data_IF_738410048553
#
_entry.id   IF_738410048553
#
_cell.length_a   1.000
_cell.length_b   1.000
_cell.length_c   1.000
_cell.angle_alpha   90.00
_cell.angle_beta   90.00
_cell.angle_gamma   90.00
#
_symmetry.space_group_name_H-M   'P 1'
#
loop_
_entity.id
_entity.type
_entity.pdbx_description
1 polymer ?
#
# COMPACT_ATOMS: atom_id res chain seq x y z
N UNK A 1 8.83 -28.22 -0.74
CA UNK A 1 9.68 -27.06 0.18
C UNK A 1 9.32 -25.82 -0.44
N UNK A 2 8.44 -24.82 0.34
CA UNK A 2 8.60 -23.27 -0.87
C UNK A 2 9.15 -22.96 -1.38
N UNK A 3 9.51 -22.05 -2.70
CA UNK A 3 10.32 -21.07 -3.32
C UNK A 3 10.76 -20.25 -2.82
N UNK A 4 11.76 -19.56 -2.41
CA UNK A 4 12.40 -18.65 -1.51
C UNK A 4 11.76 -17.36 -1.96
N UNK A 5 11.86 -17.11 -3.19
CA UNK A 5 11.34 -16.18 -4.10
C UNK A 5 9.56 -15.86 -3.67
N UNK A 6 9.32 -16.62 -3.19
CA UNK A 6 7.52 -16.38 -2.75
C UNK A 6 7.76 -16.31 -0.92
N UNK A 7 8.41 -16.26 -0.47
CA UNK A 7 8.66 -16.45 0.76
C UNK A 7 9.01 -14.66 0.84
N UNK A 8 9.69 -14.18 0.16
CA UNK A 8 10.21 -13.05 -0.37
C UNK A 8 9.10 -11.73 -0.32
N UNK A 9 8.19 -12.40 -1.32
CA UNK A 9 6.99 -11.44 -1.99
C UNK A 9 5.91 -11.45 -0.85
N UNK A 10 5.59 -12.61 -0.09
CA UNK A 10 4.96 -12.41 0.97
C UNK A 10 5.38 -11.97 1.83
N UNK A 11 6.33 -11.73 2.30
CA UNK A 11 7.23 -11.14 3.43
C UNK A 11 6.68 -9.52 3.32
N UNK A 12 6.99 -9.19 1.43
CA UNK A 12 6.62 -8.11 1.54
C UNK A 12 5.04 -7.51 1.18
N UNK A 13 4.56 -8.19 1.19
CA UNK A 13 3.00 -8.16 0.58
C UNK A 13 2.32 -7.75 2.61
N UNK A 14 2.63 -8.79 3.50
CA UNK A 14 2.52 -8.10 4.70
C UNK A 14 2.60 -7.33 5.65
N UNK A 15 4.44 -6.69 5.00
CA UNK A 15 4.65 -5.59 5.35
C UNK A 15 4.18 -4.19 4.84
N UNK A 16 3.75 -4.29 4.01
CA UNK A 16 2.41 -3.43 3.18
C UNK A 16 0.72 -3.21 3.68
N UNK A 17 0.41 -4.60 3.85
CA UNK A 17 -1.03 -4.55 4.65
C UNK A 17 -0.46 -3.92 5.79
N UNK A 18 0.37 -4.11 6.56
CA UNK A 18 0.68 -4.31 7.82
C UNK A 18 0.79 -2.42 7.79
N UNK A 19 1.55 -1.66 6.94
CA UNK A 19 2.28 -0.19 7.28
C UNK A 19 0.44 0.99 6.10
N UNK A 20 -0.40 0.41 5.53
CA UNK A 20 -1.28 0.50 5.65
C UNK A 20 -2.85 0.77 6.62
N UNK A 21 -2.61 -0.72 7.47
CA UNK A 21 -3.11 -0.87 8.13
C UNK A 21 -3.24 0.42 9.46
N UNK A 22 -1.90 0.70 10.13
CA UNK A 22 -1.10 1.45 10.69
C UNK A 22 -1.31 2.73 10.28
N UNK A 23 -1.35 3.00 8.91
CA UNK A 23 -1.93 4.67 8.46
C UNK A 23 -3.18 5.13 8.32
N UNK A 24 -4.04 3.69 8.07
CA UNK A 24 -5.16 4.26 8.37
C UNK A 24 -6.25 4.21 9.89
N UNK A 25 -5.61 3.90 10.64
CA UNK A 25 -5.88 3.50 11.89
C UNK A 25 -5.03 5.32 12.79
N UNK A 26 -4.17 5.78 12.42
CA UNK A 26 -3.32 6.32 12.97
C UNK A 26 -3.23 8.32 12.06
N UNK A 27 -3.68 8.26 10.67
CA UNK A 27 -3.37 9.54 9.98
C UNK A 27 -4.20 10.69 10.43
N UNK A 28 -5.53 10.87 11.08
CA UNK A 28 -5.76 11.80 11.56
C UNK A 28 -5.53 12.39 13.09
N UNK A 29 -4.48 11.32 14.03
CA UNK A 29 -3.83 11.67 14.84
C UNK A 29 -2.23 12.04 14.47
N UNK A 30 -1.67 11.88 13.39
CA UNK A 30 -0.23 12.17 13.12
C UNK A 30 -0.51 13.70 12.06
N UNK A 31 0.71 13.67 11.42
CA UNK A 31 0.75 14.87 9.99
C UNK A 31 0.48 14.17 8.91
N UNK A 32 -1.02 15.19 8.78
CA UNK A 32 -1.77 14.14 6.99
C UNK A 32 -0.83 14.20 5.84
N UNK A 33 -0.10 15.27 5.66
CA UNK A 33 1.29 15.04 4.70
C UNK A 33 2.07 14.43 4.66
N UNK A 34 2.79 14.10 6.72
CA UNK A 34 3.41 12.68 6.36
C UNK A 34 2.73 11.41 5.65
N UNK A 35 1.42 11.28 6.37
CA UNK A 35 0.64 10.20 6.06
C UNK A 35 0.14 10.32 4.39
N UNK A 36 0.36 11.03 4.07
CA UNK A 36 0.09 11.18 2.25
C UNK A 36 1.56 10.78 1.58
N UNK A 37 2.40 10.93 2.11
CA UNK A 37 4.03 10.89 1.67
C UNK A 37 3.91 9.02 2.05
N UNK A 38 3.95 8.41 3.21
CA UNK A 38 3.78 7.30 3.49
C UNK A 38 2.81 6.35 2.37
N UNK A 39 1.97 6.60 2.13
CA UNK A 39 0.92 6.25 1.09
C UNK A 39 1.79 6.15 -0.28
N UNK A 40 2.66 7.10 -0.82
CA UNK A 40 3.90 7.33 -1.65
C UNK A 40 4.93 6.24 -1.77
N UNK A 41 5.34 6.12 -0.81
CA UNK A 41 6.06 5.06 -0.25
C UNK A 41 5.51 3.54 0.02
N UNK A 42 4.43 3.77 0.40
CA UNK A 42 3.64 2.00 0.09
C UNK A 42 3.49 2.00 -1.50
N UNK A 43 3.07 3.22 -2.37
CA UNK A 43 3.12 2.85 -3.80
C UNK A 43 4.26 2.30 -4.51
N UNK A 44 5.06 2.91 -4.30
CA UNK A 44 6.75 2.40 -4.69
C UNK A 44 6.98 0.80 -4.30
N UNK A 45 6.87 0.51 -2.80
CA UNK A 45 7.26 -1.01 -2.81
C UNK A 45 5.61 -1.74 -3.27
N UNK A 46 4.57 -1.31 -3.52
CA UNK A 46 3.47 -2.32 -4.27
C UNK A 46 4.14 -2.75 -5.45
N UNK A 47 4.80 -1.48 -6.39
CA UNK A 47 5.33 -1.67 -7.73
C UNK A 47 6.68 -2.96 -7.77
N UNK A 48 7.38 -2.42 -6.62
CA UNK A 48 8.69 -3.33 -6.36
C UNK A 48 8.20 -5.14 -6.44
N UNK A 49 6.99 -4.93 -5.40
CA UNK A 49 6.44 -6.23 -5.38
C UNK A 49 5.79 -6.65 -6.90
N UNK A 50 4.90 -6.27 -7.68
CA UNK A 50 4.45 -6.15 -8.77
C UNK A 50 5.83 -6.57 -9.78
N UNK A 51 7.03 -6.05 -9.82
CA UNK A 51 7.60 -6.41 -10.72
C UNK A 51 8.40 -7.66 -10.61
N UNK A 52 8.98 -7.72 -9.11
CA UNK A 52 9.13 -9.29 -8.73
C UNK A 52 8.26 -10.37 -8.55
N UNK A 53 6.72 -10.39 -8.57
CA UNK A 53 5.70 -11.46 -9.21
C UNK A 53 5.65 -11.65 -10.82
N UNK A 54 6.29 -10.83 -11.92
CA UNK A 54 6.33 -10.61 -13.15
C UNK A 54 7.08 -12.07 -13.12
N UNK A 55 8.06 -12.30 -12.58
CA UNK A 55 9.23 -13.33 -12.83
C UNK A 55 8.67 -14.66 -12.03
N UNK A 56 7.44 -14.78 -11.72
CA UNK A 56 7.03 -16.29 -11.18
C UNK A 56 6.25 -16.73 -12.21
N UNK A 57 7.10 -18.34 -12.28
CA UNK A 57 6.83 -19.02 -13.60
C UNK A 57 5.27 -19.68 -13.20
N UNK A 58 5.16 -20.04 -11.91
CA UNK A 58 3.83 -20.41 -10.98
C UNK A 58 2.70 -19.51 -11.51
N UNK A 59 1.73 -19.91 -12.20
CA UNK A 59 0.60 -19.04 -13.12
C UNK A 59 -0.65 -18.64 -11.79
N UNK A 60 -0.77 -19.68 -10.94
CA UNK A 60 -1.65 -19.91 -9.92
C UNK A 60 -1.18 -18.93 -8.55
N UNK A 61 0.78 -18.79 -8.24
CA UNK A 61 0.85 -18.17 -7.30
C UNK A 61 1.13 -16.73 -7.63
N UNK A 62 1.21 -16.17 -9.11
CA UNK A 62 1.26 -15.18 -9.91
C UNK A 62 0.24 -14.49 -9.55
N UNK A 63 -0.92 -15.02 -10.00
CA UNK A 63 -2.68 -14.45 -10.22
C UNK A 63 -2.83 -14.30 -8.51
N UNK A 64 -2.76 -14.85 -7.59
CA UNK A 64 -2.81 -14.93 -6.24
C UNK A 64 -1.94 -13.62 -5.64
N UNK A 65 -0.53 -13.26 -5.90
CA UNK A 65 -0.34 -12.29 -5.53
C UNK A 65 -0.42 -10.74 -6.09
N UNK A 66 -1.22 -10.89 -7.74
CA UNK A 66 -1.67 -9.92 -7.69
C UNK A 66 -3.17 -9.28 -7.22
N UNK A 67 -3.73 -10.82 -6.89
CA UNK A 67 -5.25 -9.99 -5.93
C UNK A 67 -4.66 -9.22 -4.87
N UNK A 68 -3.54 -9.84 -4.55
CA UNK A 68 -3.65 -9.05 -3.25
C UNK A 68 -2.90 -7.89 -3.12
N UNK A 69 -1.98 -7.58 -4.40
CA UNK A 69 -1.89 -6.28 -4.87
C UNK A 69 -2.96 -5.39 -5.23
N UNK A 70 -4.00 -5.84 -5.49
CA UNK A 70 -5.24 -4.92 -6.08
C UNK A 70 -5.68 -4.73 -4.45
N UNK A 71 -6.45 -5.87 -3.93
CA UNK A 71 -6.74 -5.10 -2.31
C UNK A 71 -6.01 -4.19 -1.82
N UNK A 72 -5.08 -3.84 -2.10
CA UNK A 72 -4.23 -3.05 -1.02
C UNK A 72 -3.91 -2.08 -1.65
N UNK A 73 -4.34 -1.43 -3.18
CA UNK A 73 -4.04 -0.50 -4.19
C UNK A 73 -5.34 -0.16 -3.93
N UNK A 74 -6.43 -0.51 -4.08
CA UNK A 74 -7.69 -0.53 -3.73
C UNK A 74 -7.63 0.56 -2.07
N UNK A 75 -7.29 -0.41 -1.10
CA UNK A 75 -7.21 0.19 0.26
C UNK A 75 -6.29 1.69 0.29
N UNK A 76 -5.27 1.51 -0.34
CA UNK A 76 -4.58 2.57 -0.21
C UNK A 76 -4.66 4.13 -1.18
N UNK A 77 -5.32 3.94 -2.29
CA UNK A 77 -6.01 5.04 -3.10
C UNK A 77 -7.36 5.84 -2.26
N UNK A 78 -8.11 4.80 -1.46
CA UNK A 78 -9.25 5.16 -0.62
C UNK A 78 -8.52 6.19 0.33
N UNK A 79 -7.37 5.74 0.74
CA UNK A 79 -7.22 6.29 1.98
C UNK A 79 -6.35 7.92 1.80
N UNK A 80 -5.88 7.48 0.49
CA UNK A 80 -4.85 8.76 0.07
C UNK A 80 -6.18 9.88 -0.21
N UNK A 81 -7.08 9.24 -1.08
CA UNK A 81 -8.34 10.39 -1.77
C UNK A 81 -8.69 10.77 0.03
N UNK A 82 -9.14 10.39 0.92
CA UNK A 82 -9.77 10.65 2.34
C UNK A 82 -8.75 12.07 3.07
N UNK A 83 -7.35 11.32 2.91
CA UNK A 83 -6.50 12.47 4.03
C UNK A 83 -6.26 13.72 2.51
N UNK A 84 -6.31 13.60 1.29
CA UNK A 84 -6.30 14.41 0.81
C UNK A 84 -7.25 15.40 0.71
N UNK A 85 -8.65 14.79 1.26
CA UNK A 85 -9.52 15.85 1.08
C UNK A 85 -9.59 16.46 2.78
N UNK A 86 -9.36 15.62 3.78
CA UNK A 86 -8.76 16.87 4.66
C UNK A 86 -7.89 17.91 5.10
N UNK A 87 -7.02 17.34 4.10
CA UNK A 87 -5.83 18.61 3.71
C UNK A 87 -6.31 19.65 3.21
N UNK A 88 -7.03 19.41 1.98
CA UNK A 88 -7.82 20.56 1.36
C UNK A 88 -8.76 21.58 2.06
N UNK A 89 -9.65 20.63 3.13
CA UNK A 89 -10.91 21.17 3.72
C UNK A 89 -10.25 22.05 4.69
N UNK A 90 -9.20 21.80 5.58
CA UNK A 90 -8.46 22.68 6.60
C UNK A 90 -7.77 23.56 6.12
N UNK A 91 -6.88 23.69 4.77
CA UNK A 91 -7.04 25.03 3.98
C UNK A 91 -7.98 26.28 3.83
N UNK A 92 -9.13 25.22 3.50
CA UNK A 92 -10.70 26.57 3.22
C UNK A 92 -10.88 26.74 4.37
N UNK A 93 -10.65 26.12 5.44
CA UNK A 93 -10.83 26.31 6.72
C UNK A 93 -9.99 27.98 7.23
N UNK A 94 -9.26 27.68 6.79
CA UNK A 94 -8.03 28.57 7.17
C UNK A 94 -7.52 30.59 6.06
N UNK A 95 -9.00 30.12 5.53
CA UNK A 95 -8.37 31.66 4.29
C UNK A 95 -10.14 32.05 4.79
#
# INVERSE_FOLDING_TARGET
MGRPEFHRIRIGLERLRRSLSTISGSWQRTDRNHAQKELGTILSRQHDIENDAENIEDMYLREYIYEQLDIAATARRSLAEEIRWDIEANREATV
#
